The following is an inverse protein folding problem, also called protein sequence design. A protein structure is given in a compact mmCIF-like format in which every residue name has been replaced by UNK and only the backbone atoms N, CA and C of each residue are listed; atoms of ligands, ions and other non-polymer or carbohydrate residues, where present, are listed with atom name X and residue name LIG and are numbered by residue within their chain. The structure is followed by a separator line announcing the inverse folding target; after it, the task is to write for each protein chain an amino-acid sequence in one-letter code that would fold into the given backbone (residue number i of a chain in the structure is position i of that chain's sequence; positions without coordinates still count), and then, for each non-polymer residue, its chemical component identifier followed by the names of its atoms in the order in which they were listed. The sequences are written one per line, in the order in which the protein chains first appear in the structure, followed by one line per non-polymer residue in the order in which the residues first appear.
data_IF_277219781257
#
_entry.id   IF_277219781257
#
_cell.length_a   1.000
_cell.length_b   1.000
_cell.length_c   1.000
_cell.angle_alpha   90.00
_cell.angle_beta   90.00
_cell.angle_gamma   90.00
#
_symmetry.space_group_name_H-M   'P 1'
#
loop_
_entity.id
_entity.type
_entity.pdbx_description
1 polymer ?
#
# COMPACT_ATOMS: atom_id res chain seq x y z
N UNK A 1 16.39 -9.62 0.80
CA UNK A 1 15.70 -8.42 1.16
C UNK A 1 14.46 -8.63 1.03
N UNK A 2 12.96 -8.41 1.50
CA UNK A 2 11.62 -8.30 1.30
C UNK A 2 11.45 -7.13 0.82
N UNK A 3 11.25 -7.42 -0.85
CA UNK A 3 10.85 -5.92 -1.24
C UNK A 3 11.02 -5.16 -1.30
N UNK A 4 11.30 -4.31 -2.39
CA UNK A 4 11.68 -2.84 -2.47
C UNK A 4 11.42 -1.61 -2.52
N UNK A 5 10.77 -1.15 -0.95
CA UNK A 5 10.30 -0.24 -0.66
C UNK A 5 11.61 0.93 -0.18
N UNK A 6 10.82 1.95 -0.82
CA UNK A 6 11.42 3.32 -0.06
C UNK A 6 10.63 3.67 1.10
N UNK A 7 11.55 4.00 1.99
CA UNK A 7 10.70 5.22 3.12
C UNK A 7 11.36 6.47 3.11
N UNK A 8 10.10 7.09 3.30
CA UNK A 8 10.68 8.90 3.73
C UNK A 8 9.79 9.10 4.74
N UNK A 9 10.52 10.01 5.53
CA UNK A 9 9.83 10.60 6.46
C UNK A 9 11.16 11.80 7.32
N UNK A 10 10.91 12.62 7.64
CA UNK A 10 11.74 13.62 8.75
C UNK A 10 12.17 12.68 9.87
N UNK A 11 11.82 12.44 10.36
CA UNK A 11 12.26 12.09 11.95
C UNK A 11 11.05 11.01 12.52
N UNK A 12 10.73 9.97 11.39
CA UNK A 12 9.86 8.61 11.93
C UNK A 12 8.17 9.12 12.21
N UNK A 13 7.92 10.26 11.98
CA UNK A 13 6.67 10.60 12.41
C UNK A 13 5.43 10.24 11.19
N UNK A 14 6.07 10.39 10.02
CA UNK A 14 5.19 10.19 8.82
C UNK A 14 6.10 9.03 8.39
N UNK A 15 5.27 7.67 7.64
CA UNK A 15 6.40 6.69 6.81
C UNK A 15 5.67 6.36 5.74
N UNK A 16 5.94 7.04 5.10
CA UNK A 16 5.76 6.16 3.22
C UNK A 16 6.33 5.28 2.75
N UNK A 17 5.78 4.44 2.33
CA UNK A 17 5.55 2.77 1.61
C UNK A 17 5.83 3.01 0.33
N UNK A 18 6.33 3.14 -0.70
CA UNK A 18 6.62 2.98 -2.05
C UNK A 18 6.38 1.88 -2.74
N UNK A 19 5.80 1.20 -3.39
CA UNK A 19 5.70 -0.03 -4.62
C UNK A 19 5.24 -0.10 -5.21
N UNK A 20 6.20 -0.95 -6.16
CA UNK A 20 5.88 -1.50 -7.60
C UNK A 20 4.98 -2.22 -7.58
N UNK A 21 3.74 -2.57 -7.68
CA UNK A 21 2.03 -3.44 -8.18
C UNK A 21 2.60 -4.45 -9.21
N UNK A 22 3.16 -5.42 -9.29
CA UNK A 22 3.28 -6.76 -9.91
C UNK A 22 2.24 -7.09 -11.16
N UNK A 23 2.74 -6.97 -12.11
CA UNK A 23 2.04 -7.94 -13.07
C UNK A 23 1.26 -9.28 -12.63
N UNK A 24 0.03 -9.37 -12.81
CA UNK A 24 -0.18 -10.75 -12.42
C UNK A 24 -0.75 -11.35 -13.28
N UNK A 25 -1.62 -12.32 -13.84
CA UNK A 25 -1.99 -13.82 -14.80
C UNK A 25 -3.92 -12.75 -14.83
N UNK A 26 -4.01 -12.43 -14.05
CA UNK A 26 -5.45 -11.66 -13.78
C UNK A 26 -6.18 -10.38 -13.43
N UNK A 27 -6.43 -9.28 -13.17
CA UNK A 27 -6.56 -8.42 -12.81
C UNK A 27 -7.21 -8.11 -11.24
N UNK A 28 -7.87 -9.73 -10.43
CA UNK A 28 -7.96 -10.23 -9.41
C UNK A 28 -6.54 -10.23 -8.68
N UNK A 29 -6.02 -11.37 -9.31
CA UNK A 29 -4.87 -11.74 -8.56
C UNK A 29 -3.57 -10.35 -8.47
N UNK A 30 -3.69 -9.48 -9.23
CA UNK A 30 -2.86 -7.87 -8.90
C UNK A 30 -3.26 -7.19 -8.11
N UNK A 31 -4.69 -7.36 -7.55
CA UNK A 31 -5.19 -6.87 -6.70
C UNK A 31 -5.12 -7.20 -5.09
N UNK A 32 -5.01 -8.72 -5.36
CA UNK A 32 -4.92 -9.58 -4.16
C UNK A 32 -3.19 -9.77 -3.86
N UNK A 33 -2.39 -9.38 -5.02
CA UNK A 33 -1.26 -9.11 -4.39
C UNK A 33 -0.91 -8.14 -3.69
N UNK A 34 -1.50 -6.78 -4.05
CA UNK A 34 -1.24 -5.63 -3.88
C UNK A 34 -1.54 -5.16 -2.04
N UNK A 35 -2.58 -6.17 -2.20
CA UNK A 35 -3.53 -5.91 -0.60
C UNK A 35 -2.45 -7.00 -0.24
N UNK A 36 -2.09 -7.99 -0.57
CA UNK A 36 -0.96 -8.74 0.47
C UNK A 36 -0.05 -8.23 0.95
N UNK A 37 0.83 -7.13 -0.37
CA UNK A 37 1.77 -6.58 -0.01
C UNK A 37 1.83 -5.18 1.02
N UNK A 38 0.54 -4.43 0.82
CA UNK A 38 0.25 -3.72 1.86
C UNK A 38 0.32 -4.24 3.33
N UNK A 39 -0.36 -5.24 3.67
CA UNK A 39 0.00 -6.11 4.82
C UNK A 39 1.04 -6.17 5.16
N UNK A 40 2.17 -6.60 4.85
CA UNK A 40 3.60 -6.86 4.64
C UNK A 40 3.96 -5.15 5.30
N UNK A 41 3.91 -4.71 4.04
CA UNK A 41 4.56 -3.04 4.79
C UNK A 41 4.15 -2.40 5.84
N UNK A 42 2.63 -2.65 5.92
CA UNK A 42 2.17 -1.97 7.69
C UNK A 42 2.52 -3.01 8.71
N UNK A 43 2.74 -4.14 8.39
CA UNK A 43 3.21 -4.93 9.51
C UNK A 43 4.91 -4.59 9.85
N UNK A 44 5.63 -4.67 8.98
CA UNK A 44 6.83 -4.03 8.93
C UNK A 44 6.84 -2.55 9.40
N UNK A 45 6.46 -2.05 8.76
CA UNK A 45 6.53 -0.31 9.51
C UNK A 45 6.11 -0.05 10.98
N UNK A 46 5.26 -0.68 10.89
CA UNK A 46 5.01 -0.78 12.77
C UNK A 46 5.68 -1.43 13.73
N UNK A 47 6.40 -2.59 12.83
CA UNK A 47 7.92 -2.80 13.99
C UNK A 47 9.35 -2.37 13.98
N UNK A 48 9.24 -1.52 13.12
CA UNK A 48 10.60 -1.20 13.09
C UNK A 48 10.44 0.63 12.91
N UNK A 49 9.01 1.05 13.03
CA UNK A 49 8.88 2.70 13.42
C UNK A 49 7.51 2.92 14.63
N UNK A 50 7.49 2.19 15.63
CA UNK A 50 6.84 2.05 16.79
C UNK A 50 5.75 3.29 17.06
N UNK A 51 6.72 4.52 16.71
CA UNK A 51 6.54 5.58 16.79
C UNK A 51 5.87 6.80 15.57
N UNK A 52 5.43 5.85 14.22
CA UNK A 52 5.12 6.38 13.03
C UNK A 52 3.40 7.18 13.97
N UNK A 53 3.18 8.20 13.57
CA UNK A 53 2.13 9.15 13.27
C UNK A 53 1.24 8.08 12.61
N UNK A 54 1.65 7.95 11.24
CA UNK A 54 0.92 7.64 10.28
C UNK A 54 2.12 6.74 9.16
N UNK A 55 1.33 5.78 8.66
CA UNK A 55 2.09 4.53 7.86
C UNK A 55 0.68 5.23 6.39
N UNK A 56 1.44 5.70 5.24
CA UNK A 56 1.20 5.54 3.66
C UNK A 56 1.44 4.92 2.82
N UNK A 57 0.53 3.68 2.82
CA UNK A 57 1.67 3.22 1.42
C UNK A 57 1.04 3.07 0.11
N UNK A 58 1.87 3.30 -0.90
CA UNK A 58 1.57 3.85 -2.13
C UNK A 58 2.01 2.75 -3.19
N UNK A 59 1.36 2.27 -4.09
CA UNK A 59 1.56 1.41 -5.01
C UNK A 59 0.98 2.21 -6.71
N UNK A 60 2.59 2.25 -7.16
CA UNK A 60 2.83 2.05 -8.65
C UNK A 60 2.25 0.78 -9.51
N UNK A 61 1.73 1.48 -10.44
CA UNK A 61 1.15 0.30 -12.05
C UNK A 61 1.42 1.22 -13.30
N UNK A 62 2.26 0.14 -14.12
CA UNK A 62 2.34 0.91 -15.61
C UNK A 62 0.80 1.47 -16.05
N UNK A 63 1.02 2.20 -16.75
CA UNK A 63 -0.58 2.72 -17.39
C UNK A 63 0.19 3.36 -18.53
N UNK A 64 -1.01 2.61 -19.84
CA UNK A 64 -0.71 3.49 -21.37
C UNK A 64 -1.83 4.56 -21.26
N UNK A 65 -1.75 5.06 -22.15
CA UNK A 65 -2.73 6.39 -22.65
C UNK A 65 -2.95 5.92 -23.99
N UNK A 66 -3.83 6.69 -24.42
CA UNK A 66 -4.67 6.71 -25.44
C UNK A 66 -3.46 6.92 -27.25
N UNK A 67 -2.87 7.44 -26.74
CA UNK A 67 -1.71 7.51 -27.34
C UNK A 67 -0.70 6.63 -27.59
N UNK A 68 -0.64 5.32 -26.58
CA UNK A 68 0.42 4.13 -26.48
C UNK A 68 2.08 4.59 -25.32
N UNK A 69 1.88 5.86 -25.05
CA UNK A 69 2.77 5.89 -23.78
C UNK A 69 2.84 5.18 -22.62
N UNK A 70 2.97 4.30 -22.14
CA UNK A 70 3.17 4.26 -20.33
C UNK A 70 4.30 5.06 -19.79
N UNK A 71 3.06 4.90 -18.76
CA UNK A 71 4.06 5.87 -17.38
C UNK A 71 3.86 4.75 -16.27
N UNK A 72 4.35 4.80 -14.97
CA UNK A 72 4.59 4.57 -13.58
C UNK A 72 3.79 5.17 -12.85
N UNK A 73 2.26 5.01 -12.58
CA UNK A 73 1.23 6.01 -12.01
C UNK A 73 0.88 5.31 -10.47
N UNK A 74 0.81 6.16 -9.74
CA UNK A 74 0.02 5.58 -8.55
C UNK A 74 -1.22 5.36 -8.72
N UNK A 75 -1.74 4.00 -8.46
CA UNK A 75 -3.08 3.72 -8.37
C UNK A 75 -3.76 3.80 -7.36
N UNK A 76 -2.77 3.36 -6.28
CA UNK A 76 -3.31 3.15 -4.92
C UNK A 76 -2.29 3.84 -4.07
N UNK A 77 -3.00 4.71 -3.17
CA UNK A 77 -2.46 5.65 -1.73
C UNK A 77 -3.11 5.37 -0.61
N UNK A 78 -2.80 4.49 -0.01
CA UNK A 78 -3.41 3.99 1.42
C UNK A 78 -3.07 4.95 3.04
N UNK A 79 -3.55 5.46 3.78
CA UNK A 79 -3.44 5.83 4.70
C UNK A 79 -3.82 5.66 5.95
N UNK A 80 -3.15 5.17 6.74
CA UNK A 80 -3.20 4.50 8.51
C UNK A 80 -2.44 4.85 9.39
N UNK A 81 -3.58 5.57 10.13
CA UNK A 81 -2.82 6.39 11.30
C UNK A 81 -2.23 5.48 12.22
N UNK A 82 -1.85 6.09 13.24
CA UNK A 82 -1.13 5.15 14.26
C UNK A 82 -2.79 4.45 15.30
N UNK A 83 -3.74 5.22 15.50
CA UNK A 83 -4.73 4.49 16.35
C UNK A 83 -5.51 3.55 15.68
N UNK A 84 -5.07 3.55 13.94
CA UNK A 84 -5.65 2.13 13.26
C UNK A 84 -4.70 1.19 13.08
N UNK A 85 -3.57 1.46 12.71
CA UNK A 85 -2.24 0.44 12.92
C UNK A 85 -2.26 -0.25 14.16
N UNK A 86 -2.17 0.40 15.22
CA UNK A 86 -2.92 -0.17 16.61
C UNK A 86 -3.83 -1.16 16.93
N UNK A 87 -4.89 -0.77 15.93
CA UNK A 87 -5.96 -2.20 16.04
C UNK A 87 -5.71 -3.54 15.00
N UNK A 88 -5.10 -3.02 14.15
CA UNK A 88 -4.89 -4.21 13.28
C UNK A 88 -4.40 -5.82 13.99
N UNK A 89 -5.18 -6.74 13.68
CA UNK A 89 -4.34 -8.28 13.62
C UNK A 89 -3.69 -8.42 12.54
N UNK A 90 -2.44 -8.26 12.45
CA UNK A 90 -1.45 -8.74 11.45
C UNK A 90 -1.59 -9.97 10.81
N UNK A 91 -1.79 -10.90 11.50
CA UNK A 91 -1.96 -12.13 11.50
C UNK A 91 -3.25 -12.84 11.17
N UNK A 92 -4.37 -11.95 11.01
CA UNK A 92 -5.79 -12.31 11.23
C UNK A 92 -6.43 -11.42 10.34
N UNK A 93 -5.86 -10.31 9.92
CA UNK A 93 -6.64 -9.60 8.81
C UNK A 93 -6.45 -9.92 7.42
N UNK A 94 -8.17 -9.79 6.88
CA UNK A 94 -8.48 -10.05 5.44
C UNK A 94 -7.75 -8.68 4.83
N UNK A 95 -7.04 -9.47 3.75
CA UNK A 95 -6.66 -9.07 2.54
C UNK A 95 -7.78 -7.99 1.97
N UNK A 96 -9.39 -8.97 1.59
CA UNK A 96 -9.74 -8.11 1.16
C UNK A 96 -10.97 -6.54 2.18
N UNK A 97 -10.33 -6.90 3.27
CA UNK A 97 -10.45 -5.52 4.09
C UNK A 97 -9.47 -4.48 4.44
N UNK A 98 -8.49 -4.67 4.09
CA UNK A 98 -7.05 -4.15 4.47
C UNK A 98 -7.41 -2.90 4.05
N UNK A 99 -7.92 -2.51 2.64
CA UNK A 99 -7.95 -1.35 2.23
C UNK A 99 -9.18 -0.66 2.40
N UNK A 100 -9.91 -1.30 3.30
CA UNK A 100 -11.56 -0.18 3.21
C UNK A 100 -11.44 -0.19 4.42
N UNK A 101 -10.35 -0.48 5.46
CA UNK A 101 -10.04 -0.14 7.49
C UNK A 101 -9.11 1.21 6.96
N UNK A 102 -9.03 1.68 5.64
CA UNK A 102 -7.85 3.04 5.83
C UNK A 102 -8.68 4.40 6.11
N UNK A 103 -8.01 5.00 6.99
CA UNK A 103 -8.18 6.61 7.51
C UNK A 103 -8.63 7.53 6.31
N UNK A 104 -7.60 7.54 5.18
CA UNK A 104 -8.52 8.26 4.51
C UNK A 104 -7.12 7.48 2.75
N UNK A 105 -6.94 8.28 2.03
CA UNK A 105 -6.36 8.13 0.43
C UNK A 105 -7.16 7.69 -0.36
N UNK A 106 -6.52 7.15 -1.94
CA UNK A 106 -7.29 7.11 -2.90
C UNK A 106 -6.53 5.63 -3.42
N UNK A 107 -7.85 5.11 -3.91
CA UNK A 107 -7.79 3.78 -4.71
C UNK A 107 -8.46 4.36 -6.03
N UNK A 108 -7.45 4.08 -7.53
CA UNK A 108 -7.86 3.90 -8.46
C UNK A 108 -9.20 3.02 -8.94
N UNK A 109 -10.38 3.27 -10.08
CA UNK A 109 -11.00 2.60 -9.86
C UNK A 109 -11.08 1.21 -10.60
N UNK A 110 -10.09 0.90 -11.37
CA UNK A 110 -9.40 -0.51 -11.27
C UNK A 110 -9.23 -1.28 -10.71
N UNK A 111 -8.42 -0.49 -8.97
CA UNK A 111 -7.58 -1.52 -8.51
C UNK A 111 -9.23 -1.22 -7.41
N UNK A 112 -10.38 -0.65 -6.88
CA UNK A 112 -11.32 -1.39 -6.03
C UNK A 112 -11.66 -2.01 -5.75
N UNK A 113 -11.94 -2.67 -4.47
CA UNK A 113 -12.46 -3.90 -4.00
C UNK A 113 -13.89 -4.55 -5.00
#
# INVERSE_FOLDING_TARGET
MPGSWHLFGPEGELVTARFAIHDGFTKGMIKDGARLETIKILKYAKATYPNAAQVTVEGTFPMTDQYGNTSNDIVVNVIYERSTLDKINFDGVSKDRIWEIRDSGFIAPDFRP
#
